data_IF_551090006338
#
_entry.id   IF_551090006338
#
_cell.length_a   1.000
_cell.length_b   1.000
_cell.length_c   1.000
_cell.angle_alpha   90.00
_cell.angle_beta   90.00
_cell.angle_gamma   90.00
#
_symmetry.space_group_name_H-M   'P 1'
#
loop_
_entity.id
_entity.type
_entity.pdbx_description
1 polymer ?
#
# COMPACT_ATOMS: atom_id res chain seq x y z
N UNK A 1 -13.83 22.30 -9.64
CA UNK A 1 -12.54 22.13 -8.72
C UNK A 1 -12.41 20.33 -8.37
N UNK A 2 -11.67 19.67 -10.01
CA UNK A 2 -11.76 18.33 -10.32
C UNK A 2 -10.76 17.64 -8.16
N UNK A 3 -10.90 16.80 -7.77
CA UNK A 3 -10.69 16.00 -7.04
C UNK A 3 -9.84 14.57 -7.78
N UNK A 4 -10.19 14.92 -9.13
CA UNK A 4 -9.70 13.43 -10.47
C UNK A 4 -8.15 12.95 -10.22
N UNK A 5 -7.26 13.58 -9.55
CA UNK A 5 -5.52 13.39 -10.53
C UNK A 5 -5.24 12.89 -9.21
N UNK A 6 -5.47 12.03 -8.00
CA UNK A 6 -4.43 12.17 -7.06
C UNK A 6 -4.30 10.43 -7.33
N UNK A 7 -3.34 9.90 -7.81
CA UNK A 7 -2.53 8.51 -7.77
C UNK A 7 -2.38 7.75 -6.67
N UNK A 8 -3.05 7.24 -6.43
CA UNK A 8 -2.91 6.44 -4.92
C UNK A 8 -1.22 5.17 -5.22
N UNK A 9 -1.97 4.67 -5.98
CA UNK A 9 -0.51 3.48 -6.01
C UNK A 9 -0.81 3.02 -7.53
N UNK A 10 0.67 3.12 -8.24
CA UNK A 10 0.75 2.78 -9.58
C UNK A 10 2.21 0.95 -9.17
N UNK A 11 1.30 0.12 -9.93
CA UNK A 11 1.95 -1.09 -10.41
C UNK A 11 1.64 -1.16 -11.84
N UNK A 12 3.47 -1.92 -12.01
CA UNK A 12 3.77 -2.09 -13.62
C UNK A 12 4.58 -3.50 -14.11
N UNK A 13 4.25 -4.62 -14.58
CA UNK A 13 5.24 -5.20 -14.76
C UNK A 13 5.55 -5.90 -16.52
N UNK A 14 7.07 -5.11 -16.50
CA UNK A 14 7.47 -5.28 -17.83
C UNK A 14 7.99 -6.61 -18.21
N UNK A 15 7.94 -7.10 -19.49
CA UNK A 15 8.15 -8.46 -20.03
C UNK A 15 7.71 -9.42 -19.43
N UNK A 16 6.27 -9.10 -18.73
CA UNK A 16 5.58 -10.35 -18.13
C UNK A 16 5.33 -11.58 -19.43
N UNK A 17 5.25 -12.33 -19.61
CA UNK A 17 4.82 -13.77 -20.54
C UNK A 17 3.51 -13.64 -20.00
N UNK A 18 2.32 -13.66 -20.65
CA UNK A 18 0.98 -13.81 -20.84
C UNK A 18 0.75 -15.28 -21.68
N UNK A 19 0.19 -16.43 -21.36
CA UNK A 19 -0.72 -17.20 -21.78
C UNK A 19 -1.62 -16.84 -22.27
N UNK A 20 -2.02 -17.19 -23.75
CA UNK A 20 -3.07 -16.71 -24.86
C UNK A 20 -4.25 -17.36 -23.75
N UNK A 21 -5.73 -16.68 -23.84
CA UNK A 21 -6.88 -17.17 -22.95
C UNK A 21 -6.53 -17.83 -21.55
N UNK A 22 -5.65 -16.84 -20.89
CA UNK A 22 -5.18 -17.58 -19.35
C UNK A 22 -5.75 -16.20 -18.55
N UNK A 23 -6.73 -16.48 -17.86
CA UNK A 23 -6.28 -15.37 -16.34
C UNK A 23 -4.83 -15.17 -15.56
N UNK A 24 -4.58 -14.20 -15.25
CA UNK A 24 -3.09 -13.65 -14.58
C UNK A 24 -4.05 -13.03 -14.02
N UNK A 25 -3.13 -13.18 -11.95
CA UNK A 25 -3.28 -12.46 -11.11
C UNK A 25 -2.35 -11.81 -10.88
N UNK A 26 -2.82 -10.31 -10.88
CA UNK A 26 -1.84 -9.02 -10.95
C UNK A 26 -2.31 -8.43 -9.30
N UNK A 27 -1.45 -8.51 -8.39
CA UNK A 27 -1.60 -8.15 -7.00
C UNK A 27 -0.76 -6.70 -6.78
N UNK A 28 -1.11 -5.71 -6.98
CA UNK A 28 -0.43 -4.19 -6.43
C UNK A 28 -0.52 -4.16 -4.98
N UNK A 29 0.69 -4.34 -4.30
CA UNK A 29 1.24 -3.97 -2.74
C UNK A 29 1.03 -3.22 -2.55
N UNK A 30 0.14 -2.91 -1.61
CA UNK A 30 -0.42 -1.35 -0.62
C UNK A 30 0.73 -1.49 0.31
N UNK A 31 2.19 -2.09 0.77
CA UNK A 31 2.78 -1.78 1.58
C UNK A 31 2.55 -1.60 2.89
N UNK A 32 1.64 -2.53 3.04
CA UNK A 32 0.93 -2.66 4.48
C UNK A 32 -0.21 -1.38 4.48
N UNK A 33 -0.33 -0.52 3.81
CA UNK A 33 -1.07 1.04 4.10
C UNK A 33 -2.35 0.17 4.08
N UNK A 34 -3.51 0.48 4.52
CA UNK A 34 -5.21 0.66 3.76
C UNK A 34 -5.84 1.51 3.13
N UNK A 35 -6.53 0.73 2.09
CA UNK A 35 -7.07 2.32 1.60
C UNK A 35 -8.58 1.95 2.32
N UNK A 36 -8.47 3.42 2.25
CA UNK A 36 -9.77 4.17 3.16
C UNK A 36 -10.60 4.10 2.70
N UNK A 37 -12.20 4.25 3.33
CA UNK A 37 -13.60 4.05 2.33
C UNK A 37 -13.19 5.45 1.52
N UNK A 38 -14.01 5.17 0.39
CA UNK A 38 -14.68 6.01 -0.78
C UNK A 38 -14.25 5.15 -1.76
N UNK A 39 -15.36 5.89 -3.17
CA UNK A 39 -15.01 6.18 -4.20
C UNK A 39 -13.27 6.07 -5.21
N UNK A 40 -13.28 5.35 -6.08
CA UNK A 40 -12.01 4.87 -6.40
C UNK A 40 -11.97 4.39 -7.71
N UNK A 41 -11.10 4.39 -8.65
CA UNK A 41 -10.99 4.52 -10.10
C UNK A 41 -9.76 3.41 -10.16
N UNK A 42 -10.01 2.48 -11.07
CA UNK A 42 -8.65 1.73 -11.47
C UNK A 42 -8.25 2.23 -13.28
N UNK A 43 -7.24 2.34 -13.35
CA UNK A 43 -7.04 2.81 -14.97
C UNK A 43 -5.83 1.67 -14.80
N UNK A 44 -6.03 0.91 -16.13
CA UNK A 44 -4.98 -0.16 -16.72
C UNK A 44 -4.50 -0.17 -17.55
N UNK A 45 -3.86 -0.43 -18.32
CA UNK A 45 -3.07 -0.86 -19.65
C UNK A 45 -2.32 -1.34 -20.29
N UNK A 46 -2.81 -2.53 -20.88
CA UNK A 46 -1.95 -3.75 -21.18
C UNK A 46 -1.60 -3.85 -22.64
N UNK A 47 -0.81 -4.25 -22.87
CA UNK A 47 0.27 -4.07 -23.88
C UNK A 47 0.94 -4.78 -24.70
N UNK A 48 0.85 -5.62 -25.85
CA UNK A 48 1.58 -6.53 -26.38
C UNK A 48 2.57 -6.32 -27.95
N UNK A 49 3.28 -5.70 -27.68
CA UNK A 49 3.43 -5.05 -29.49
C UNK A 49 2.94 -3.76 -29.73
N UNK A 50 2.12 -4.26 -30.87
CA UNK A 50 1.37 -3.13 -31.61
C UNK A 50 -0.47 -3.36 -30.18
N UNK A 51 -0.70 -4.39 -30.27
CA UNK A 51 -2.09 -4.33 -29.20
C UNK A 51 -1.77 -3.29 -28.25
N UNK A 52 -2.98 -2.80 -27.68
CA UNK A 52 -2.94 -1.63 -26.87
C UNK A 52 -4.22 -1.92 -25.98
N UNK A 53 -4.79 -2.11 -25.15
CA UNK A 53 -6.09 -2.51 -24.55
C UNK A 53 -5.88 -1.70 -23.05
N UNK A 54 -7.25 -0.86 -22.78
CA UNK A 54 -7.11 0.03 -21.62
C UNK A 54 -8.85 0.04 -20.97
N UNK A 55 -8.56 -0.47 -19.87
CA UNK A 55 -9.67 -0.07 -18.78
C UNK A 55 -9.71 0.37 -17.77
N UNK A 56 -10.78 1.54 -17.39
CA UNK A 56 -10.94 2.66 -16.82
C UNK A 56 -12.38 2.13 -16.21
N UNK A 57 -12.36 1.91 -14.83
CA UNK A 57 -13.12 0.91 -14.25
C UNK A 57 -13.46 1.62 -12.75
N UNK A 58 -14.56 2.14 -12.33
CA UNK A 58 -14.93 2.64 -11.08
C UNK A 58 -15.49 1.67 -9.91
N UNK A 59 -14.55 1.72 -8.63
CA UNK A 59 -15.45 0.73 -7.59
C UNK A 59 -15.10 1.84 -5.97
N UNK A 60 -16.13 1.14 -5.27
CA UNK A 60 -16.33 2.02 -4.33
C UNK A 60 -15.91 0.95 -2.87
N UNK A 61 -14.72 1.33 -2.19
CA UNK A 61 -14.49 0.35 -0.69
C UNK A 61 -15.51 1.18 0.24
N UNK A 62 -15.90 -0.34 0.57
CA UNK A 62 -17.58 -0.16 1.22
C UNK A 62 -16.63 -1.02 3.17
N UNK A 63 -17.79 -0.69 4.31
CA UNK A 63 -16.83 -0.95 5.54
C UNK A 63 -17.26 -2.47 5.35
N UNK A 64 -17.61 -2.98 4.84
CA UNK A 64 -17.82 -4.70 4.96
C UNK A 64 -16.38 -5.06 4.58
N UNK A 65 -15.64 -4.29 3.25
CA UNK A 65 -14.57 -4.80 2.63
C UNK A 65 -13.37 -4.30 3.69
N UNK A 66 -13.58 -3.15 4.10
CA UNK A 66 -12.13 -2.87 5.12
C UNK A 66 -11.88 -4.00 6.34
N UNK A 67 -12.92 -4.93 7.04
CA UNK A 67 -13.26 -6.01 7.99
C UNK A 67 -12.42 -7.22 7.29
N UNK A 68 -12.32 -7.51 6.37
CA UNK A 68 -11.30 -8.27 5.73
C UNK A 68 -9.65 -7.68 5.52
N UNK A 69 -9.49 -6.51 5.53
CA UNK A 69 -8.09 -5.81 5.36
C UNK A 69 -7.49 -5.52 6.34
N UNK A 70 -8.99 -5.69 7.59
CA UNK A 70 -8.13 -5.41 9.18
C UNK A 70 -7.18 -6.22 9.49
N UNK A 71 -7.32 -7.91 8.91
CA UNK A 71 -6.70 -9.01 9.60
C UNK A 71 -5.52 -9.24 8.89
N UNK A 72 -5.17 -8.64 7.58
CA UNK A 72 -3.98 -8.42 6.59
C UNK A 72 -3.11 -7.50 6.81
N UNK A 73 -3.39 -6.25 7.53
CA UNK A 73 -2.50 -5.89 8.01
C UNK A 73 -2.04 -5.83 9.44
N UNK A 74 -1.35 -7.28 9.60
CA UNK A 74 -1.05 -7.24 11.04
C UNK A 74 0.48 -5.87 11.25
N UNK A 75 0.23 -4.75 12.17
CA UNK A 75 1.26 -3.45 11.52
C UNK A 75 2.26 -4.25 12.07
N UNK A 76 3.08 -3.70 11.14
CA UNK A 76 4.64 -3.72 10.96
C UNK A 76 5.16 -2.40 12.24
N UNK A 77 4.88 -2.76 13.35
CA UNK A 77 5.09 -1.85 14.43
C UNK A 77 6.47 -2.21 14.71
N UNK A 78 7.10 -1.28 13.87
CA UNK A 78 8.68 -1.22 14.33
C UNK A 78 8.62 -0.48 15.74
N UNK A 79 8.78 -1.63 16.63
CA UNK A 79 8.92 -1.76 18.16
C UNK A 79 10.62 -1.36 18.67
N UNK A 80 11.08 -0.73 17.34
CA UNK A 80 12.54 -0.62 17.26
C UNK A 80 12.90 1.00 17.86
N UNK A 81 12.21 1.75 17.89
CA UNK A 81 12.35 3.52 17.81
C UNK A 81 11.26 3.72 18.74
N UNK A 82 10.76 2.82 19.64
CA UNK A 82 10.12 3.47 21.43
C UNK A 82 10.77 4.35 21.82
N UNK A 83 10.11 5.84 22.56
CA UNK A 83 10.43 6.90 22.93
C UNK A 83 11.67 6.31 24.33
N UNK A 84 11.27 5.10 25.24
CA UNK A 84 11.70 4.25 25.65
C UNK A 84 13.01 4.06 25.78
N UNK A 85 13.65 4.21 24.54
CA UNK A 85 15.05 4.04 24.52
C UNK A 85 15.74 4.96 24.81
N UNK A 86 15.57 6.60 24.35
CA UNK A 86 15.96 7.48 24.61
C UNK A 86 15.63 8.08 26.46
N UNK A 87 14.60 7.71 27.07
CA UNK A 87 14.48 7.52 28.39
C UNK A 87 15.58 6.97 28.87
N UNK A 88 16.01 5.52 28.93
CA UNK A 88 16.76 5.03 29.41
C UNK A 88 18.24 5.51 29.33
N UNK A 89 18.77 5.90 28.36
CA UNK A 89 20.00 6.72 27.74
C UNK A 89 20.02 7.92 28.91
N UNK A 90 19.44 8.66 29.14
CA UNK A 90 18.98 10.11 29.17
C UNK A 90 19.44 9.82 31.03
N UNK A 91 18.80 9.08 31.59
CA UNK A 91 18.96 8.48 33.20
C UNK A 91 20.10 8.20 33.50
N UNK A 92 20.88 6.94 32.63
CA UNK A 92 21.88 6.64 33.15
C UNK A 92 22.71 8.29 32.60
N UNK A 93 22.85 9.08 31.80
CA UNK A 93 23.53 9.55 31.77
C UNK A 93 23.66 11.34 32.73
N UNK A 94 22.33 11.06 33.22
CA UNK A 94 22.28 12.03 34.62
C UNK A 94 22.47 11.35 36.03
N UNK A 95 22.75 10.52 36.30
CA UNK A 95 23.61 9.51 37.03
C UNK A 95 25.40 9.38 37.02
N UNK A 96 25.81 9.42 35.57
CA UNK A 96 27.05 9.50 35.48
C UNK A 96 27.53 11.02 36.27
N UNK A 97 26.46 12.19 36.40
CA UNK A 97 27.12 13.44 36.19
C UNK A 97 26.91 13.44 38.03
N UNK A 98 25.80 13.24 38.61
CA UNK A 98 25.73 13.04 39.81
C UNK A 98 26.65 12.33 40.69
N UNK A 99 27.33 11.70 40.00
CA UNK A 99 28.93 10.85 40.64
C UNK A 99 30.13 10.99 40.79
#
# INVERSE_FOLDING_TARGET
MDKTDEVFKTASIESGQFVPNSTMEFVIDWENQYLELGDYRLELTASDGNPKWTWDEPFTITDEERKISEHVVELKENTWLTPQLFIDVVVVLLIIIVV
#
